data_IF_866523075510
#
_entry.id   IF_866523075510
#
_cell.length_a   1.000
_cell.length_b   1.000
_cell.length_c   1.000
_cell.angle_alpha   90.00
_cell.angle_beta   90.00
_cell.angle_gamma   90.00
#
_symmetry.space_group_name_H-M   'P 1'
#
loop_
_entity.id
_entity.type
_entity.pdbx_description
1 polymer ?
#
# COMPACT_ATOMS: atom_id res chain seq x y z
N UNK A 1 9.11 -21.27 10.14
CA UNK A 1 8.63 -20.82 8.69
C UNK A 1 7.89 -21.71 7.74
N UNK A 2 6.87 -21.24 7.36
CA UNK A 2 6.15 -21.87 6.32
C UNK A 2 6.51 -21.91 4.89
N UNK A 3 6.05 -23.02 4.34
CA UNK A 3 6.87 -22.78 2.52
C UNK A 3 5.49 -22.13 1.99
N UNK A 4 4.21 -21.87 2.31
CA UNK A 4 3.04 -21.38 1.71
C UNK A 4 2.24 -20.94 2.46
N UNK A 5 1.53 -20.29 2.04
CA UNK A 5 -0.32 -20.08 2.91
C UNK A 5 -0.64 -20.82 3.18
N UNK A 6 -1.16 -21.94 2.22
CA UNK A 6 -2.11 -23.21 2.64
C UNK A 6 -2.01 -24.22 3.64
N UNK A 7 -0.22 -24.53 3.71
CA UNK A 7 -0.06 -25.38 5.25
C UNK A 7 0.32 -24.48 5.77
N UNK A 8 0.61 -23.03 6.36
CA UNK A 8 0.33 -21.82 7.56
C UNK A 8 -1.20 -22.15 7.90
N UNK A 9 -2.16 -21.97 6.56
CA UNK A 9 -3.63 -21.62 7.34
C UNK A 9 -4.12 -23.41 7.83
N UNK A 10 -3.75 -24.26 7.22
CA UNK A 10 -4.20 -26.05 6.93
C UNK A 10 -3.46 -25.84 8.67
N UNK A 11 -2.70 -26.15 9.10
CA UNK A 11 -1.72 -26.36 10.26
C UNK A 11 -2.08 -25.83 11.61
N UNK A 12 -2.52 -24.32 11.92
CA UNK A 12 -3.33 -23.82 12.65
C UNK A 12 -4.58 -23.98 12.88
N UNK A 13 -5.28 -23.85 11.68
CA UNK A 13 -6.83 -24.35 11.91
C UNK A 13 -7.04 -26.05 12.47
N UNK A 14 -6.36 -26.99 12.01
CA UNK A 14 -6.13 -27.66 12.26
C UNK A 14 -6.12 -28.38 13.86
N UNK A 15 -4.63 -27.67 14.39
CA UNK A 15 -4.59 -27.64 15.71
C UNK A 15 -5.26 -27.07 16.45
N UNK A 16 -5.95 -25.74 16.20
CA UNK A 16 -7.21 -25.34 16.78
C UNK A 16 -8.59 -26.25 17.27
N UNK A 17 -8.62 -26.86 15.99
CA UNK A 17 -10.04 -28.06 15.76
C UNK A 17 -9.60 -29.44 16.87
N UNK A 18 -8.04 -29.16 16.93
CA UNK A 18 -7.78 -30.83 17.65
C UNK A 18 -7.72 -30.38 19.28
N UNK A 19 -8.48 -29.00 19.15
CA UNK A 19 -7.84 -28.86 20.69
C UNK A 19 -6.34 -28.89 22.03
N UNK A 20 -4.96 -28.75 20.50
CA UNK A 20 -4.22 -28.73 21.18
C UNK A 20 -3.33 -27.39 21.42
N UNK A 21 -2.58 -27.24 22.23
CA UNK A 21 -1.83 -26.12 22.92
C UNK A 21 -0.57 -25.75 22.22
N UNK A 22 -0.26 -26.09 21.09
CA UNK A 22 0.84 -26.11 20.79
C UNK A 22 1.14 -24.70 20.07
N UNK A 23 0.19 -24.21 19.39
CA UNK A 23 0.51 -22.49 19.17
C UNK A 23 -0.45 -21.57 20.25
N UNK A 24 0.18 -20.77 21.10
CA UNK A 24 -0.22 -19.35 21.84
C UNK A 24 -0.81 -18.52 21.21
N UNK A 25 0.90 -18.22 20.37
CA UNK A 25 0.74 -16.95 19.73
C UNK A 25 1.23 -17.52 18.08
N UNK A 26 0.31 -15.92 16.96
CA UNK A 26 0.28 -16.77 15.36
C UNK A 26 0.71 -15.01 15.41
N UNK A 27 2.17 -15.34 14.47
CA UNK A 27 2.69 -14.09 13.64
C UNK A 27 2.33 -14.74 12.36
N UNK A 28 1.91 -13.62 11.57
CA UNK A 28 1.22 -13.85 9.73
C UNK A 28 0.95 -12.49 9.77
N UNK A 29 1.06 -12.61 7.76
CA UNK A 29 0.48 -11.63 6.93
C UNK A 29 -1.13 -11.26 7.29
N UNK A 30 -1.85 -9.92 7.60
CA UNK A 30 -3.08 -9.96 8.10
C UNK A 30 -4.19 -10.58 7.48
N UNK A 31 -3.59 -11.07 5.83
CA UNK A 31 -4.61 -10.85 4.84
C UNK A 31 -4.94 -12.57 4.89
N UNK A 32 -4.22 -13.26 5.45
CA UNK A 32 -4.46 -14.60 5.83
C UNK A 32 -4.71 -15.01 7.53
N UNK A 33 -4.17 -14.02 7.98
CA UNK A 33 -5.16 -14.39 9.37
C UNK A 33 -6.54 -14.15 9.64
N UNK A 34 -7.01 -13.29 8.85
CA UNK A 34 -8.41 -12.68 8.91
C UNK A 34 -9.22 -13.70 8.39
N UNK A 35 -8.81 -14.95 7.41
CA UNK A 35 -9.52 -16.78 7.28
C UNK A 35 -9.41 -16.87 8.88
N UNK A 36 -8.72 -17.07 9.22
CA UNK A 36 -8.69 -17.49 10.31
C UNK A 36 -9.64 -17.10 11.48
N UNK A 37 -9.74 -15.49 11.50
CA UNK A 37 -11.07 -15.05 12.53
C UNK A 37 -12.59 -15.34 11.78
N UNK A 38 -12.91 -15.54 10.37
CA UNK A 38 -13.58 -15.97 10.02
C UNK A 38 -14.29 -17.82 10.25
N UNK A 39 -12.97 -18.43 11.04
CA UNK A 39 -13.03 -20.07 10.98
C UNK A 39 -12.92 -20.20 12.74
N UNK A 40 -13.10 -18.88 13.27
CA UNK A 40 -13.45 -19.21 15.01
C UNK A 40 -11.84 -19.30 15.12
N UNK A 41 -10.92 -19.44 15.20
CA UNK A 41 -9.81 -20.02 15.50
C UNK A 41 -8.83 -18.97 16.20
N UNK A 42 -9.42 -17.90 16.42
CA UNK A 42 -8.82 -16.45 16.96
C UNK A 42 -9.16 -16.32 18.80
N UNK A 43 -8.53 -15.88 19.48
CA UNK A 43 -8.58 -15.13 20.87
C UNK A 43 -9.32 -13.96 20.76
N UNK A 44 -10.78 -13.17 21.20
CA UNK A 44 -10.60 -11.42 21.27
C UNK A 44 -9.48 -10.96 21.89
N UNK A 45 -8.21 -10.28 21.65
CA UNK A 45 -7.33 -9.96 22.64
C UNK A 45 -8.12 -8.78 23.32
N UNK A 46 -9.14 -7.94 23.14
CA UNK A 46 -9.65 -7.02 24.39
C UNK A 46 -9.77 -7.87 25.40
N UNK A 47 -10.13 -9.13 25.40
CA UNK A 47 -10.37 -10.13 26.49
C UNK A 47 -9.20 -10.66 27.69
N UNK A 48 -8.02 -10.32 26.46
CA UNK A 48 -6.91 -10.51 27.78
C UNK A 48 -6.11 -9.47 28.43
N UNK A 49 -4.90 -9.70 28.81
CA UNK A 49 -4.22 -8.98 29.89
C UNK A 49 -3.47 -7.73 29.38
N UNK A 50 -3.89 -8.13 27.90
CA UNK A 50 -2.65 -7.00 27.31
C UNK A 50 -3.64 -5.44 26.90
N UNK A 51 -2.62 -4.71 27.65
CA UNK A 51 -2.87 -2.84 27.86
C UNK A 51 -2.69 -2.36 26.17
N UNK A 52 -4.07 -2.26 25.53
CA UNK A 52 -3.66 -1.91 24.17
C UNK A 52 -3.53 -0.03 24.17
N UNK A 53 -3.63 0.42 25.46
CA UNK A 53 -2.82 1.81 25.27
C UNK A 53 -1.64 2.36 25.63
N UNK A 54 -0.74 1.60 25.36
CA UNK A 54 0.53 1.45 25.22
C UNK A 54 0.99 1.91 24.09
N UNK A 55 2.19 3.11 24.05
CA UNK A 55 2.38 3.54 23.09
C UNK A 55 3.00 2.60 22.30
N UNK A 56 3.00 1.42 21.92
CA UNK A 56 4.03 1.04 20.95
C UNK A 56 2.72 -0.04 20.78
N UNK A 57 1.58 -0.16 20.79
CA UNK A 57 0.57 -0.45 19.52
C UNK A 57 -0.27 0.97 18.75
N UNK A 58 -0.22 0.52 17.68
CA UNK A 58 -0.77 1.38 16.71
C UNK A 58 -2.48 1.35 16.76
N UNK A 59 -2.48 2.05 17.33
CA UNK A 59 -3.85 2.31 17.64
C UNK A 59 -4.96 2.65 16.63
N UNK A 60 -4.60 3.50 15.73
CA UNK A 60 -5.56 3.51 14.39
C UNK A 60 -5.49 2.02 13.85
N UNK A 61 -4.76 1.24 13.31
CA UNK A 61 -4.75 0.49 12.74
C UNK A 61 -5.31 -0.84 13.58
N UNK A 62 -5.48 -1.02 15.13
CA UNK A 62 -6.26 -1.78 15.60
C UNK A 62 -7.93 -1.44 15.70
N UNK A 63 -7.52 0.00 15.43
CA UNK A 63 -9.11 0.52 15.93
C UNK A 63 -9.93 0.00 14.18
N UNK A 64 -9.36 0.08 13.48
CA UNK A 64 -9.66 -0.01 12.22
C UNK A 64 -9.66 -1.34 11.95
N UNK A 65 -8.62 -2.38 12.31
CA UNK A 65 -8.89 -3.82 12.03
C UNK A 65 -9.93 -4.90 13.07
N UNK A 66 -10.62 -4.08 14.24
CA UNK A 66 -11.77 -4.26 15.14
C UNK A 66 -12.84 -4.63 14.59
N UNK A 67 -13.39 -5.81 14.51
CA UNK A 67 -14.77 -6.12 14.06
C UNK A 67 -15.95 -6.24 15.18
N UNK A 68 -17.04 -5.56 15.15
CA UNK A 68 -17.77 -6.11 16.14
C UNK A 68 -17.52 -5.63 17.55
N UNK A 69 -16.76 -4.78 17.99
CA UNK A 69 -15.66 -4.31 19.17
C UNK A 69 -14.76 -5.01 19.68
N UNK A 70 -14.35 -6.51 18.71
CA UNK A 70 -13.48 -7.59 19.25
C UNK A 70 -12.09 -6.97 18.23
N UNK A 71 -10.78 -7.54 18.85
CA UNK A 71 -10.01 -7.34 18.08
C UNK A 71 -8.89 -8.93 17.95
N UNK A 72 -9.07 -9.04 17.08
CA UNK A 72 -8.17 -10.30 16.91
C UNK A 72 -7.17 -10.72 16.63
N UNK A 73 -6.02 -9.45 15.92
CA UNK A 73 -5.05 -9.55 15.86
C UNK A 73 -4.89 -8.27 15.98
N UNK A 74 -3.53 -7.62 16.42
CA UNK A 74 -2.74 -5.96 16.63
C UNK A 74 -1.39 -6.11 15.83
N UNK A 75 -1.23 -4.75 15.78
CA UNK A 75 -0.14 -4.55 15.43
C UNK A 75 0.45 -3.48 16.18
N UNK A 76 2.12 -3.37 16.23
CA UNK A 76 2.48 -2.51 17.34
C UNK A 76 4.18 -2.39 16.71
N UNK A 77 4.77 -2.00 17.26
CA UNK A 77 6.66 -1.69 17.12
C UNK A 77 7.07 -2.73 17.08
N UNK A 78 6.79 -3.94 17.40
CA UNK A 78 7.22 -5.25 16.89
C UNK A 78 7.28 -5.94 15.54
N UNK A 79 6.55 -5.08 14.89
CA UNK A 79 6.29 -5.37 13.90
C UNK A 79 7.33 -4.61 12.63
N UNK A 80 8.51 -5.04 12.46
CA UNK A 80 9.57 -4.40 11.55
C UNK A 80 8.67 -4.73 10.12
N UNK A 81 7.82 -5.80 9.85
CA UNK A 81 7.50 -5.66 8.45
C UNK A 81 6.28 -4.40 7.75
N UNK A 82 5.84 -3.54 9.17
CA UNK A 82 5.03 -2.18 8.93
C UNK A 82 5.74 -1.29 8.04
N UNK A 83 7.27 -1.37 8.74
CA UNK A 83 7.89 -0.24 8.05
C UNK A 83 8.30 -0.61 6.47
N UNK A 84 8.67 -2.16 6.49
CA UNK A 84 9.37 -2.44 5.34
C UNK A 84 8.35 -2.32 4.12
N UNK A 85 6.72 -2.33 4.59
CA UNK A 85 5.66 -2.38 3.44
C UNK A 85 4.86 -0.38 3.60
N UNK A 86 5.59 -0.20 4.58
CA UNK A 86 4.73 1.44 4.49
C UNK A 86 5.40 1.77 3.12
N UNK A 87 4.27 2.49 2.44
CA UNK A 87 3.88 2.85 0.96
C UNK A 87 4.78 4.22 0.52
N UNK A 88 5.93 4.75 -0.22
CA UNK A 88 6.38 6.27 -0.02
C UNK A 88 6.43 6.05 -1.69
N UNK A 89 6.36 7.44 -1.77
CA UNK A 89 6.77 8.09 -3.26
C UNK A 89 8.26 8.55 -3.25
N UNK A 90 9.03 7.79 -4.20
CA UNK A 90 10.54 8.27 -4.28
C UNK A 90 10.61 9.54 -5.33
N UNK A 91 11.33 9.72 -5.19
CA UNK A 91 11.92 10.84 -6.52
C UNK A 91 13.41 11.08 -6.97
N UNK A 92 13.78 11.18 -8.14
CA UNK A 92 14.41 11.36 -8.44
C UNK A 92 15.08 12.40 -8.96
N UNK A 93 15.92 13.01 -8.02
CA UNK A 93 17.01 14.53 -7.97
C UNK A 93 17.48 14.67 -9.07
N UNK A 94 18.29 13.57 -10.08
CA UNK A 94 18.67 13.71 -11.07
C UNK A 94 17.78 14.66 -12.26
N UNK A 95 16.69 14.06 -12.34
CA UNK A 95 15.25 14.30 -13.15
C UNK A 95 14.69 15.29 -12.67
N UNK A 96 14.67 15.46 -11.41
CA UNK A 96 13.78 16.93 -10.71
C UNK A 96 15.21 18.45 -11.54
N UNK A 97 16.50 17.95 -11.17
CA UNK A 97 17.32 18.93 -11.40
C UNK A 97 17.38 19.19 -12.89
N UNK A 98 17.15 18.12 -14.02
CA UNK A 98 17.31 18.62 -15.29
C UNK A 98 15.78 19.03 -15.87
N UNK A 99 14.95 19.25 -15.42
CA UNK A 99 13.91 19.47 -15.97
C UNK A 99 13.13 20.85 -15.18
N UNK A 100 14.65 21.54 -13.90
CA UNK A 100 13.80 22.33 -13.37
C UNK A 100 12.71 22.36 -12.52
N UNK A 101 12.44 21.38 -11.85
CA UNK A 101 10.98 20.71 -11.26
C UNK A 101 11.56 21.44 -9.47
N UNK A 102 10.94 22.01 -9.03
CA UNK A 102 10.61 22.38 -7.47
C UNK A 102 10.51 21.21 -6.67
N UNK A 103 11.51 20.79 -5.73
CA UNK A 103 11.55 19.82 -4.91
C UNK A 103 10.03 19.34 -4.04
N UNK A 104 9.66 18.15 -4.19
CA UNK A 104 8.15 17.72 -3.30
C UNK A 104 8.64 18.11 -2.03
N UNK A 105 9.99 18.01 -1.45
CA UNK A 105 9.75 18.81 0.13
C UNK A 105 9.39 20.26 0.30
N UNK A 106 9.79 21.09 -0.74
CA UNK A 106 9.43 22.58 -0.92
C UNK A 106 7.94 22.38 -1.21
N UNK A 107 7.61 22.12 -1.80
CA UNK A 107 6.10 21.34 -2.21
C UNK A 107 5.00 21.64 -1.17
N UNK A 108 5.67 20.11 -0.60
CA UNK A 108 5.07 19.82 1.10
C UNK A 108 5.03 21.13 2.31
N UNK A 109 6.21 21.44 2.09
CA UNK A 109 6.68 22.40 3.18
C UNK A 109 5.49 23.58 3.19
N UNK A 110 5.27 23.79 1.43
CA UNK A 110 4.28 25.23 1.46
C UNK A 110 3.06 25.33 0.94
N UNK A 111 2.51 23.77 1.39
CA UNK A 111 1.16 23.06 1.26
C UNK A 111 0.38 23.25 -0.31
N UNK A 112 1.42 22.75 -0.86
CA UNK A 112 1.78 22.66 -2.76
C UNK A 112 1.65 21.65 -3.39
N UNK A 113 1.93 20.31 -2.39
CA UNK A 113 1.75 19.21 -3.19
C UNK A 113 0.60 18.35 -3.14
N UNK A 114 0.31 17.90 -4.24
CA UNK A 114 -0.86 17.56 -4.66
C UNK A 114 -0.87 16.55 -5.94
N UNK A 115 -2.04 15.51 -6.09
CA UNK A 115 -2.04 14.53 -6.85
C UNK A 115 -1.65 16.02 -8.46
N UNK A 116 -2.19 17.06 -8.98
CA UNK A 116 -2.57 17.44 -9.68
C UNK A 116 -1.24 18.27 -10.31
N UNK A 117 -0.02 18.77 -9.25
CA UNK A 117 1.53 18.69 -9.16
C UNK A 117 2.25 17.57 -9.80
N UNK A 118 1.81 16.32 -9.36
CA UNK A 118 2.55 15.23 -9.20
C UNK A 118 2.29 14.99 -11.11
N UNK A 119 1.02 14.69 -10.95
CA UNK A 119 0.63 14.35 -12.44
C UNK A 119 1.35 15.57 -13.55
N UNK A 120 1.30 16.88 -13.37
CA UNK A 120 2.08 17.76 -14.46
C UNK A 120 3.34 17.00 -14.66
N UNK A 121 3.99 17.15 -13.24
CA UNK A 121 5.64 16.95 -13.22
C UNK A 121 5.93 15.63 -14.15
N UNK A 122 5.15 14.13 -13.93
CA UNK A 122 5.43 13.17 -14.27
C UNK A 122 4.99 13.61 -15.75
N UNK A 123 3.75 13.87 -16.37
CA UNK A 123 3.80 14.25 -17.49
C UNK A 123 4.58 15.31 -18.74
N UNK A 124 5.68 16.09 -17.84
CA UNK A 124 6.95 17.21 -18.33
C UNK A 124 7.93 15.79 -18.60
N UNK A 125 8.07 14.33 -17.84
CA UNK A 125 9.36 14.11 -18.25
C UNK A 125 8.75 12.82 -18.40
N UNK A 126 7.69 12.67 -18.69
CA UNK A 126 7.29 11.40 -19.68
C UNK A 126 7.60 11.36 -20.99
N UNK A 127 8.40 10.48 -21.73
CA UNK A 127 8.80 10.52 -23.30
C UNK A 127 9.46 9.46 -23.88
N UNK A 128 8.22 9.03 -25.00
CA UNK A 128 8.89 8.16 -25.80
C UNK A 128 10.26 8.56 -26.75
N UNK A 129 11.13 7.63 -25.82
CA UNK A 129 13.06 8.43 -26.77
C UNK A 129 13.20 7.41 -27.71
N UNK A 130 12.68 6.45 -28.12
CA UNK A 130 12.90 5.95 -29.76
C UNK A 130 12.24 5.88 -31.05
N UNK A 131 11.23 6.86 -30.35
CA UNK A 131 9.97 7.49 -31.33
C UNK A 131 9.32 6.42 -31.84
N UNK A 132 9.15 4.95 -31.61
CA UNK A 132 8.30 3.85 -31.89
C UNK A 132 7.05 4.07 -31.92
N UNK A 133 6.64 5.30 -31.46
CA UNK A 133 4.62 5.18 -30.65
C UNK A 133 4.59 4.27 -29.99
N UNK A 134 5.46 2.99 -29.33
CA UNK A 134 4.93 2.33 -28.43
C UNK A 134 5.39 2.76 -27.02
N UNK A 135 4.49 2.50 -25.81
CA UNK A 135 5.01 3.09 -24.40
C UNK A 135 5.53 1.66 -23.40
N UNK A 136 6.82 1.27 -23.15
CA UNK A 136 7.14 0.41 -22.89
C UNK A 136 8.44 0.90 -22.08
N UNK A 137 9.41 -0.57 -21.40
CA UNK A 137 10.00 -0.24 -20.49
C UNK A 137 11.25 0.37 -20.98
N UNK A 138 11.74 0.55 -22.29
CA UNK A 138 12.94 1.29 -22.78
C UNK A 138 12.81 2.96 -22.89
N UNK A 139 11.30 3.82 -22.48
CA UNK A 139 10.67 4.97 -22.47
C UNK A 139 11.31 5.71 -20.64
N UNK A 140 11.14 7.13 -20.93
CA UNK A 140 11.28 7.34 -19.94
C UNK A 140 9.98 7.69 -19.47
N UNK A 141 9.47 7.70 -18.44
CA UNK A 141 8.35 7.31 -17.71
C UNK A 141 7.89 8.41 -16.27
N UNK A 142 7.47 9.16 -16.71
CA UNK A 142 6.88 10.47 -14.94
C UNK A 142 6.40 9.63 -13.71
N UNK A 143 6.23 8.56 -13.52
CA UNK A 143 5.95 7.64 -12.47
C UNK A 143 5.93 6.31 -13.06
N UNK A 144 6.82 5.10 -12.15
CA UNK A 144 6.52 3.67 -12.36
C UNK A 144 6.07 3.68 -10.93
N UNK A 145 4.78 2.59 -10.83
CA UNK A 145 4.26 2.40 -9.60
C UNK A 145 4.24 0.77 -9.19
N UNK A 146 4.22 0.70 -7.77
CA UNK A 146 4.05 -1.33 -7.60
C UNK A 146 2.93 -1.46 -7.57
N UNK A 147 2.08 -0.66 -7.25
CA UNK A 147 0.47 -1.54 -7.33
C UNK A 147 -0.39 0.06 -7.44
N UNK A 148 -1.34 -0.12 -8.76
CA UNK A 148 -1.79 0.66 -9.12
C UNK A 148 -3.14 0.62 -8.50
N UNK A 149 -3.37 -0.34 -7.68
CA UNK A 149 -4.66 -0.82 -6.72
C UNK A 149 -4.78 0.31 -5.73
N UNK A 150 -3.70 0.45 -5.98
CA UNK A 150 -3.60 1.90 -3.98
C UNK A 150 -4.09 3.02 -4.59
N UNK A 151 -4.33 3.52 -5.86
CA UNK A 151 -4.69 5.24 -6.15
C UNK A 151 -6.07 5.76 -5.71
N UNK A 152 -6.98 4.46 -5.55
CA UNK A 152 -8.86 5.13 -4.26
C UNK A 152 -7.94 5.35 -3.04
N UNK A 153 -6.84 4.57 -2.06
CA UNK A 153 -6.75 5.42 -1.20
C UNK A 153 -6.20 6.44 -0.97
N UNK A 154 -4.80 6.54 -2.31
CA UNK A 154 -4.69 8.03 -2.18
C UNK A 154 -5.36 9.25 -2.02
N UNK A 155 -6.94 8.78 -2.37
CA UNK A 155 -7.89 9.92 -2.77
C UNK A 155 -8.28 9.43 -1.42
N UNK A 156 -8.08 9.23 -0.31
CA UNK A 156 -8.81 9.28 0.66
C UNK A 156 -10.28 8.49 0.62
N UNK A 157 -10.33 7.74 -0.49
CA UNK A 157 -11.26 6.57 -0.44
C UNK A 157 -11.07 5.29 -0.75
N UNK A 158 -11.80 4.95 0.44
CA UNK A 158 -11.47 3.67 1.21
C UNK A 158 -12.46 2.70 0.63
N UNK A 159 -11.76 1.38 0.54
CA UNK A 159 -12.46 0.29 0.01
C UNK A 159 -13.55 -0.27 0.63
N UNK A 160 -13.69 -0.37 2.04
CA UNK A 160 -14.13 -0.76 3.22
C UNK A 160 -13.93 0.35 4.35
N UNK A 161 -15.62 0.58 5.15
CA UNK A 161 -15.10 1.24 6.26
C UNK A 161 -16.28 0.72 7.26
N UNK A 162 -16.07 1.36 8.81
CA UNK A 162 -17.30 0.40 9.34
C UNK A 162 -18.57 1.49 9.86
N UNK A 163 -19.73 0.49 10.42
CA UNK A 163 -21.16 1.63 10.32
C UNK A 163 -20.93 1.63 11.88
N UNK A 164 -21.67 2.36 12.49
CA UNK A 164 -21.84 2.21 14.50
C UNK A 164 -21.76 1.63 15.01
N UNK A 165 -22.38 0.46 14.43
CA UNK A 165 -21.88 -0.73 15.17
C UNK A 165 -20.82 -1.74 15.15
N UNK A 166 -19.88 -1.28 14.45
CA UNK A 166 -18.10 -1.76 13.95
C UNK A 166 -18.84 -2.93 12.87
N UNK A 167 -19.50 -3.13 12.01
CA UNK A 167 -19.61 -4.27 10.83
C UNK A 167 -19.23 -3.08 9.78
N UNK A 168 -18.19 -3.99 8.92
CA UNK A 168 -17.73 -4.03 7.79
C UNK A 168 -18.54 -3.61 6.69
N UNK A 169 -18.42 -2.65 5.85
CA UNK A 169 -19.32 -2.46 4.44
C UNK A 169 -18.41 -2.18 3.72
N UNK A 170 -18.76 -2.39 2.41
CA UNK A 170 -17.81 -2.11 1.30
C UNK A 170 -18.24 -0.54 0.92
N UNK A 171 -17.11 0.32 0.69
CA UNK A 171 -17.70 2.06 0.57
C UNK A 171 -16.97 2.68 -0.54
N UNK A 172 -16.11 1.23 -1.51
CA UNK A 172 -16.04 1.53 -2.62
C UNK A 172 -16.68 2.49 -3.92
N UNK A 173 -17.70 2.52 -3.99
CA UNK A 173 -19.10 3.16 -4.95
C UNK A 173 -19.52 3.94 -4.76
N UNK A 174 -19.06 5.36 -4.77
CA UNK A 174 -19.13 6.92 -4.73
C UNK A 174 -18.85 6.96 -5.69
N UNK A 175 -19.75 8.45 -5.78
CA UNK A 175 -19.52 9.37 -7.16
C UNK A 175 -18.02 10.08 -6.95
N UNK A 176 -17.42 10.18 -5.56
CA UNK A 176 -15.96 10.39 -5.50
C UNK A 176 -14.72 9.49 -6.75
N UNK A 177 -15.71 8.29 -6.07
CA UNK A 177 -14.26 6.87 -6.80
C UNK A 177 -14.70 6.95 -8.58
N UNK A 178 -15.02 7.31 -9.07
CA UNK A 178 -15.89 8.22 -10.34
C UNK A 178 -14.81 8.73 -10.70
N UNK A 179 -14.78 10.15 -9.95
CA UNK A 179 -14.12 11.13 -10.23
C UNK A 179 -12.08 10.63 -10.24
N UNK A 180 -11.95 9.60 -9.13
CA UNK A 180 -10.84 9.36 -8.99
C UNK A 180 -10.54 8.89 -10.12
N UNK A 181 -11.54 7.26 -10.62
CA UNK A 181 -11.14 6.75 -11.74
C UNK A 181 -10.78 7.66 -13.04
N UNK A 182 -11.67 8.28 -13.19
CA UNK A 182 -11.18 9.55 -14.42
C UNK A 182 -9.57 9.90 -14.41
N UNK A 183 -9.52 10.80 -13.37
CA UNK A 183 -8.08 11.41 -13.52
C UNK A 183 -7.43 10.31 -13.11
N UNK A 184 -7.45 9.12 -12.69
CA UNK A 184 -6.41 7.79 -13.06
C UNK A 184 -6.25 7.28 -13.97
N UNK A 185 -7.34 7.10 -14.89
CA UNK A 185 -7.48 6.84 -16.36
C UNK A 185 -6.63 7.41 -17.03
N UNK A 186 -6.94 9.24 -17.11
CA UNK A 186 -6.57 10.26 -17.63
C UNK A 186 -5.07 10.14 -17.67
N UNK A 187 -4.40 9.81 -16.41
CA UNK A 187 -2.99 9.94 -15.99
C UNK A 187 -2.63 8.76 -16.54
N UNK A 188 -3.19 7.31 -16.38
CA UNK A 188 -2.22 6.04 -17.04
C UNK A 188 -2.44 5.81 -18.28
N UNK A 189 -3.52 6.01 -18.69
CA UNK A 189 -3.69 5.39 -19.99
C UNK A 189 -3.94 6.53 -21.20
N UNK A 190 -3.67 7.33 -20.48
CA UNK A 190 -4.49 9.06 -22.08
C UNK A 190 -2.68 9.48 -22.31
N UNK A 191 -2.69 10.23 -21.36
CA UNK A 191 -1.16 11.46 -20.70
C UNK A 191 0.32 10.07 -20.73
N UNK A 192 0.06 8.82 -20.61
CA UNK A 192 1.25 7.31 -20.54
C UNK A 192 2.09 8.67 -18.73
N UNK A 193 1.66 9.05 -18.51
CA UNK A 193 2.40 9.86 -17.12
C UNK A 193 3.29 9.02 -15.97
N UNK A 194 1.88 7.67 -15.97
CA UNK A 194 2.50 6.96 -15.03
C UNK A 194 2.27 4.95 -16.12
N UNK A 195 3.28 4.39 -15.00
CA UNK A 195 2.59 3.11 -15.91
C UNK A 195 3.34 1.95 -14.43
N UNK A 196 2.60 0.74 -14.80
CA UNK A 196 3.17 -0.38 -13.33
C UNK A 196 3.99 -1.21 -14.36
N UNK A 197 4.91 -1.45 -14.46
CA UNK A 197 5.92 -3.00 -14.78
C UNK A 197 5.29 -4.06 -13.82
N UNK A 198 6.62 -4.94 -13.84
CA UNK A 198 7.24 -5.49 -12.47
C UNK A 198 7.86 -5.27 -11.96
N UNK A 199 8.00 -5.63 -10.83
CA UNK A 199 8.48 -5.05 -9.71
C UNK A 199 10.31 -4.55 -9.87
N UNK A 200 10.74 -5.79 -10.49
CA UNK A 200 11.97 -5.73 -10.49
C UNK A 200 12.66 -4.54 -11.56
N UNK A 201 11.14 -4.28 -12.77
CA UNK A 201 11.74 -3.51 -13.92
C UNK A 201 11.39 -2.09 -13.47
N UNK A 202 10.26 -2.17 -12.75
CA UNK A 202 10.35 -0.69 -12.06
C UNK A 202 11.61 0.15 -11.22
N UNK A 203 11.97 -1.16 -10.28
CA UNK A 203 13.15 -0.75 -10.09
C UNK A 203 14.14 -0.31 -10.38
N UNK A 204 14.20 -1.18 -11.63
CA UNK A 204 15.48 -0.63 -12.42
C UNK A 204 15.25 0.53 -13.44
N UNK A 205 13.92 1.15 -13.62
CA UNK A 205 13.71 2.06 -14.70
C UNK A 205 13.93 3.04 -13.68
N UNK A 206 13.98 2.95 -12.54
CA UNK A 206 13.94 4.06 -11.60
C UNK A 206 15.63 4.41 -11.10
N UNK A 207 16.06 3.49 -11.25
CA UNK A 207 17.75 3.65 -10.96
C UNK A 207 18.55 3.90 -11.88
N UNK A 208 17.83 3.76 -12.90
CA UNK A 208 18.69 4.09 -14.23
C UNK A 208 18.13 5.73 -14.72
N UNK A 209 17.84 6.31 -14.05
CA UNK A 209 17.22 7.37 -14.18
C UNK A 209 16.09 7.77 -15.25
N UNK A 210 15.62 6.99 -15.78
CA UNK A 210 14.57 6.92 -16.32
C UNK A 210 12.73 6.79 -16.27
N UNK A 211 12.70 7.42 -14.66
CA UNK A 211 11.75 7.57 -14.00
C UNK A 211 11.87 8.63 -12.80
N UNK A 212 11.04 9.80 -12.84
CA UNK A 212 11.04 10.80 -12.34
C UNK A 212 10.37 10.52 -10.63
N UNK A 213 9.33 9.79 -10.61
CA UNK A 213 8.69 8.86 -9.23
C UNK A 213 8.40 7.62 -9.69
N UNK A 214 9.11 7.03 -7.96
CA UNK A 214 8.37 5.73 -8.22
C UNK A 214 7.77 5.51 -6.74
N UNK A 215 6.45 4.68 -6.93
CA UNK A 215 5.31 4.89 -5.72
C UNK A 215 5.73 2.75 -5.92
N UNK A 216 6.58 2.95 -4.45
CA UNK A 216 6.87 1.60 -3.98
C UNK A 216 7.24 1.16 -2.04
N UNK A 217 6.81 0.51 -1.76
CA UNK A 217 7.05 -0.50 -0.08
C UNK A 217 8.39 0.81 0.18
N UNK A 218 8.71 1.08 1.71
CA UNK A 218 10.03 1.67 1.94
C UNK A 218 10.88 0.77 1.92
N UNK A 219 10.93 -0.65 1.81
CA UNK A 219 12.05 -1.77 1.52
C UNK A 219 12.64 -1.78 0.35
N UNK A 220 12.28 -0.79 -0.81
CA UNK A 220 12.75 -0.54 -2.16
C UNK A 220 14.26 0.67 -1.76
N UNK A 221 13.98 1.30 -0.47
CA UNK A 221 15.31 1.98 -0.22
C UNK A 221 16.00 2.10 -0.46
N UNK A 222 16.38 0.53 -0.29
CA UNK A 222 18.27 -0.10 -0.72
C UNK A 222 18.32 -0.48 -1.70
N UNK A 223 18.31 0.55 -3.00
CA UNK A 223 18.74 0.57 -4.33
C UNK A 223 20.20 0.18 -3.97
#
# INVERSE_FOLDING_TARGET
TWADKDSFMNTITSSVLAGDDTYQLIAGYNAYITTLVTQDCLYNLYDTAIDFTKDWWYAGYNDNVSLFGKLYFALGDASLTMWENCEVLFFNKNLMENYGLTSPYTLVDTDKWDFDTLRAYANEVSADVNNDSAWDETDTWGMVMYNKRDFPVYFENPFCQKDESGKPYISLFSERLADVYEKVYQFYQVEHGCHQFQPDMNQQIFSEDRALFYQAPLRYAAL
#
